data_IF_422752865748
#
_entry.id   IF_422752865748
#
_cell.length_a   1.000
_cell.length_b   1.000
_cell.length_c   1.000
_cell.angle_alpha   90.00
_cell.angle_beta   90.00
_cell.angle_gamma   90.00
#
_symmetry.space_group_name_H-M   'P 1'
#
loop_
_entity.id
_entity.type
_entity.pdbx_description
1 polymer ?
#
# COMPACT_ATOMS: atom_id res chain seq x y z
N UNK A 1 -60.95 -22.26 0.88
CA UNK A 1 -60.46 -20.68 0.89
C UNK A 1 -59.01 -20.40 1.35
N UNK A 2 -58.15 -20.98 2.15
CA UNK A 2 -57.22 -21.25 2.82
C UNK A 2 -56.32 -21.34 2.06
N UNK A 3 -56.66 -22.67 0.94
CA UNK A 3 -55.58 -22.98 0.38
C UNK A 3 -55.02 -22.65 -0.38
N UNK A 4 -55.36 -21.32 -0.90
CA UNK A 4 -54.96 -20.37 -2.28
C UNK A 4 -54.44 -19.15 -1.56
N UNK A 5 -54.54 -18.86 -0.14
CA UNK A 5 -53.66 -18.19 0.35
C UNK A 5 -52.27 -18.46 0.73
N UNK A 6 -51.82 -19.45 1.20
CA UNK A 6 -51.19 -21.08 1.37
C UNK A 6 -49.97 -20.30 0.01
N UNK A 7 -50.76 -20.91 -1.11
CA UNK A 7 -49.84 -20.76 -2.27
C UNK A 7 -49.00 -19.58 -2.63
N UNK A 8 -50.19 -18.28 -2.43
CA UNK A 8 -49.78 -17.23 -2.24
C UNK A 8 -48.32 -16.88 -1.60
N UNK A 9 -48.80 -16.85 -0.11
CA UNK A 9 -47.66 -16.67 0.69
C UNK A 9 -46.26 -17.47 0.03
N UNK A 10 -46.18 -18.70 0.26
CA UNK A 10 -45.09 -19.40 -0.46
C UNK A 10 -44.74 -18.62 -1.85
N UNK A 11 -45.58 -18.55 -2.46
CA UNK A 11 -44.87 -18.06 -4.20
C UNK A 11 -44.15 -16.42 -3.72
N UNK A 12 -44.89 -15.72 -2.59
CA UNK A 12 -43.90 -14.52 -2.17
C UNK A 12 -42.91 -14.59 -1.69
N UNK A 13 -42.73 -15.66 -0.70
CA UNK A 13 -41.31 -16.15 -0.44
C UNK A 13 -40.22 -16.31 -1.01
N UNK A 14 -40.37 -17.25 -1.95
CA UNK A 14 -39.97 -17.59 -3.42
C UNK A 14 -39.43 -16.40 -4.49
N UNK A 15 -40.06 -15.43 -4.56
CA UNK A 15 -39.81 -14.82 -5.60
C UNK A 15 -38.77 -13.80 -4.27
N UNK A 16 -39.02 -13.39 -3.10
CA UNK A 16 -38.18 -12.61 -2.16
C UNK A 16 -37.02 -13.03 -2.12
N UNK A 17 -36.39 -14.63 -1.90
CA UNK A 17 -35.48 -15.41 -2.14
C UNK A 17 -34.55 -15.47 -3.17
N UNK A 18 -35.25 -15.74 -4.10
CA UNK A 18 -34.87 -15.33 -5.72
C UNK A 18 -34.23 -13.58 -6.24
N UNK A 19 -34.97 -13.49 -5.52
CA UNK A 19 -34.52 -11.66 -5.75
C UNK A 19 -33.35 -11.28 -4.52
N UNK A 20 -33.02 -12.26 -3.92
CA UNK A 20 -32.35 -11.50 -2.83
C UNK A 20 -30.76 -12.54 -2.78
N UNK A 21 -30.90 -13.48 -3.69
CA UNK A 21 -29.71 -14.45 -4.49
C UNK A 21 -28.85 -13.50 -5.54
N UNK A 22 -30.25 -12.99 -6.23
CA UNK A 22 -29.34 -12.71 -7.80
C UNK A 22 -28.70 -11.05 -6.97
N UNK A 23 -29.06 -10.43 -5.95
CA UNK A 23 -28.83 -9.02 -5.62
C UNK A 23 -27.24 -9.64 -4.84
N UNK A 24 -27.29 -10.81 -4.03
CA UNK A 24 -26.13 -11.28 -3.78
C UNK A 24 -25.14 -11.64 -4.55
N UNK A 25 -25.58 -12.44 -5.83
CA UNK A 25 -24.65 -12.68 -6.73
C UNK A 25 -24.13 -11.40 -8.02
N UNK A 26 -25.44 -10.17 -7.98
CA UNK A 26 -24.54 -9.09 -8.24
C UNK A 26 -23.49 -8.56 -7.89
N UNK A 27 -23.79 -8.27 -6.42
CA UNK A 27 -22.92 -7.69 -5.35
C UNK A 27 -21.58 -8.14 -5.47
N UNK A 28 -21.84 -9.20 -5.21
CA UNK A 28 -19.90 -10.51 -5.06
C UNK A 28 -19.63 -10.13 -6.61
N UNK A 29 -20.07 -10.09 -7.82
CA UNK A 29 -19.84 -10.21 -9.16
C UNK A 29 -18.96 -7.92 -8.95
N UNK A 30 -19.71 -7.55 -8.57
CA UNK A 30 -19.53 -5.81 -8.21
C UNK A 30 -17.84 -6.36 -7.57
N UNK A 31 -18.00 -6.38 -6.40
CA UNK A 31 -17.06 -6.47 -5.57
C UNK A 31 -15.56 -7.34 -5.54
N UNK A 32 -15.48 -8.58 -6.87
CA UNK A 32 -15.08 -8.82 -7.83
C UNK A 32 -14.21 -8.29 -8.95
N UNK A 33 -15.15 -7.67 -9.71
CA UNK A 33 -14.70 -6.16 -10.56
C UNK A 33 -13.50 -5.48 -9.63
N UNK A 34 -14.51 -4.54 -8.70
CA UNK A 34 -13.59 -3.49 -7.98
C UNK A 34 -12.11 -4.15 -7.66
N UNK A 35 -12.16 -5.31 -6.53
CA UNK A 35 -10.79 -6.01 -6.34
C UNK A 35 -9.90 -5.96 -7.79
N UNK A 36 -10.58 -6.87 -8.36
CA UNK A 36 -10.14 -6.69 -9.57
C UNK A 36 -9.02 -5.16 -10.22
N UNK A 37 -10.01 -3.94 -10.21
CA UNK A 37 -9.42 -3.01 -10.16
C UNK A 37 -8.96 -2.45 -8.84
N UNK A 38 -8.70 -3.03 -8.04
CA UNK A 38 -7.58 -2.79 -6.93
C UNK A 38 -6.06 -3.26 -7.28
N UNK A 39 -5.54 -2.78 -7.90
CA UNK A 39 -4.37 -3.12 -9.07
C UNK A 39 -2.99 -3.25 -8.20
N UNK A 40 -3.32 -4.02 -6.73
CA UNK A 40 -2.62 -4.40 -5.20
C UNK A 40 -1.42 -5.80 -6.04
N UNK A 41 -0.28 -5.76 -5.70
CA UNK A 41 0.23 -7.41 -6.38
C UNK A 41 -0.18 -8.18 -5.56
N UNK A 42 0.03 -9.56 -6.14
CA UNK A 42 -0.25 -10.91 -5.66
C UNK A 42 1.17 -11.47 -5.63
N UNK A 43 1.87 -11.28 -4.67
CA UNK A 43 3.17 -11.98 -4.21
C UNK A 43 2.94 -13.33 -4.25
N UNK A 44 3.90 -14.18 -4.74
CA UNK A 44 3.82 -15.88 -5.02
C UNK A 44 4.99 -16.04 -4.57
N UNK A 45 5.60 -17.01 -3.56
CA UNK A 45 6.52 -17.83 -3.63
C UNK A 45 7.51 -16.97 -2.34
N UNK A 46 8.95 -16.99 -2.94
CA UNK A 46 9.59 -16.12 -2.09
C UNK A 46 9.66 -14.67 -2.11
N UNK A 47 8.70 -13.76 -3.12
CA UNK A 47 8.71 -12.19 -2.99
C UNK A 47 7.39 -12.45 -1.87
N UNK A 48 6.77 -12.99 -1.72
CA UNK A 48 5.66 -13.18 -0.41
C UNK A 48 6.65 -13.12 0.67
N UNK A 49 7.36 -14.00 0.97
CA UNK A 49 8.16 -13.93 2.19
C UNK A 49 9.49 -12.54 2.40
N UNK A 50 10.20 -11.92 1.35
CA UNK A 50 10.82 -11.06 1.04
C UNK A 50 9.89 -9.64 1.82
N UNK A 51 8.56 -9.70 0.83
CA UNK A 51 7.68 -8.84 1.29
C UNK A 51 7.15 -8.51 2.63
N UNK A 52 6.78 -9.64 3.69
CA UNK A 52 6.58 -10.28 4.81
C UNK A 52 7.33 -9.84 5.86
N UNK A 53 8.53 -10.00 5.96
CA UNK A 53 10.10 -9.65 6.18
C UNK A 53 10.12 -8.18 6.27
N UNK A 54 10.03 -7.84 5.40
CA UNK A 54 10.19 -6.18 5.45
C UNK A 54 9.18 -5.57 6.41
N UNK A 55 7.71 -6.06 5.90
CA UNK A 55 6.57 -5.33 6.88
C UNK A 55 6.80 -5.57 8.54
N UNK A 56 7.42 -6.74 8.53
CA UNK A 56 8.05 -6.52 10.24
C UNK A 56 8.79 -5.93 10.66
N UNK A 57 9.72 -5.99 9.43
CA UNK A 57 11.06 -5.00 10.19
C UNK A 57 10.42 -3.30 10.52
N UNK A 58 9.74 -2.89 9.50
CA UNK A 58 9.56 -1.74 9.13
C UNK A 58 8.38 -1.56 10.72
N UNK A 59 7.18 -2.24 10.96
CA UNK A 59 6.41 -2.30 12.02
C UNK A 59 7.33 -2.66 13.85
N UNK A 60 8.58 -3.53 13.19
CA UNK A 60 9.03 -3.82 14.42
C UNK A 60 10.12 -2.20 14.93
N UNK A 61 10.61 -1.61 13.96
CA UNK A 61 11.33 -0.13 13.42
C UNK A 61 10.11 0.83 14.29
N UNK A 62 8.83 0.74 13.86
CA UNK A 62 8.37 2.23 14.41
C UNK A 62 7.59 1.66 15.52
N UNK A 63 7.76 0.79 15.94
CA UNK A 63 7.62 0.00 17.85
C UNK A 63 8.45 0.83 18.69
N UNK A 64 9.91 0.01 18.11
CA UNK A 64 10.94 0.40 19.08
C UNK A 64 11.33 2.22 18.96
N UNK A 65 11.02 2.60 17.95
CA UNK A 65 10.56 4.29 18.39
C UNK A 65 9.53 4.85 18.88
N UNK A 66 8.39 4.13 18.72
CA UNK A 66 7.37 4.72 19.53
C UNK A 66 7.69 4.67 21.16
N UNK A 67 8.61 3.82 21.82
CA UNK A 67 8.37 3.06 23.19
C UNK A 67 10.01 3.69 23.29
N UNK A 68 10.67 3.83 22.92
CA UNK A 68 12.17 4.72 22.95
C UNK A 68 12.59 5.85 22.60
N UNK A 69 11.49 6.54 21.94
CA UNK A 69 11.76 7.72 21.13
C UNK A 69 12.72 7.79 19.71
N UNK A 70 12.17 8.54 19.30
CA UNK A 70 12.96 8.66 17.91
C UNK A 70 14.06 9.27 17.93
N UNK A 71 15.25 8.83 16.57
CA UNK A 71 16.57 9.52 16.58
C UNK A 71 16.36 10.75 16.33
N UNK A 72 17.05 11.54 15.87
CA UNK A 72 16.89 12.87 15.24
C UNK A 72 15.72 12.86 14.75
N UNK A 73 14.92 13.59 14.80
CA UNK A 73 13.82 13.94 14.41
C UNK A 73 13.49 14.20 12.88
N UNK A 74 14.43 15.14 11.73
CA UNK A 74 14.28 14.99 10.38
C UNK A 74 14.94 13.77 9.96
N UNK A 75 15.66 12.94 10.60
CA UNK A 75 16.39 11.86 10.18
C UNK A 75 14.90 10.93 10.55
N UNK A 76 14.59 10.34 11.38
CA UNK A 76 13.07 9.72 11.72
C UNK A 76 12.29 9.87 10.27
N UNK A 77 11.41 11.27 10.18
CA UNK A 77 10.87 11.47 9.17
C UNK A 77 10.92 10.96 8.11
N UNK A 78 12.53 11.31 7.53
CA UNK A 78 12.66 10.88 5.89
C UNK A 78 13.07 9.46 6.11
N UNK A 79 13.04 8.77 7.22
CA UNK A 79 12.95 7.13 6.97
C UNK A 79 11.56 6.60 7.25
N UNK A 80 11.26 7.39 7.95
CA UNK A 80 9.71 6.89 7.45
C UNK A 80 8.94 7.22 6.49
N UNK A 81 9.50 7.88 5.92
CA UNK A 81 8.34 8.56 4.68
C UNK A 81 8.98 7.67 3.65
N UNK A 82 10.46 7.48 3.76
CA UNK A 82 11.00 6.48 2.57
C UNK A 82 10.70 4.47 2.96
N UNK A 83 10.61 4.35 4.02
CA UNK A 83 9.78 2.93 4.18
C UNK A 83 8.72 3.05 3.90
N UNK A 84 8.18 3.82 3.81
CA UNK A 84 6.34 4.20 3.21
C UNK A 84 6.31 3.53 1.31
N UNK A 85 7.43 4.99 1.34
CA UNK A 85 7.57 4.55 -0.12
C UNK A 85 8.05 3.24 -0.96
N UNK A 86 8.79 2.60 -0.36
CA UNK A 86 9.57 1.50 -0.72
C UNK A 86 8.55 0.43 -0.26
N UNK A 87 7.39 0.15 0.23
CA UNK A 87 6.64 -0.62 0.58
C UNK A 87 5.11 -0.71 -0.19
N UNK A 88 5.48 1.37 -0.59
CA UNK A 88 4.04 1.04 -1.91
C UNK A 88 4.57 0.82 -3.33
N UNK A 89 5.50 1.05 -3.58
CA UNK A 89 6.53 0.43 -4.73
C UNK A 89 6.72 -0.78 -4.92
N UNK A 90 6.63 -1.10 -3.73
CA UNK A 90 6.59 -2.84 -3.99
C UNK A 90 5.31 -3.67 -4.50
N UNK A 91 4.29 -2.78 -3.63
CA UNK A 91 2.75 -3.57 -3.28
C UNK A 91 1.97 -2.90 -4.77
N UNK A 92 2.32 -1.55 -5.31
CA UNK A 92 1.82 -0.97 -6.46
C UNK A 92 2.69 -1.03 -7.37
N UNK A 93 2.19 -2.02 -8.61
CA UNK A 93 2.96 -1.75 -10.12
C UNK A 93 2.35 -0.30 -10.85
N UNK A 94 4.03 0.50 -11.18
CA UNK A 94 3.73 1.96 -11.72
C UNK A 94 3.48 1.71 -12.62
N UNK A 95 3.30 0.83 -13.50
CA UNK A 95 3.23 0.37 -14.91
C UNK A 95 2.15 -0.56 -15.43
N UNK A 96 0.81 -0.39 -16.06
CA UNK A 96 -0.17 -1.47 -16.51
C UNK A 96 0.77 -2.14 -17.28
N UNK A 97 1.94 -2.69 -17.96
CA UNK A 97 2.77 -3.67 -18.64
C UNK A 97 3.36 -4.30 -17.18
N UNK A 98 3.30 -4.06 -16.07
CA UNK A 98 4.26 -4.33 -15.42
C UNK A 98 3.95 -5.52 -14.35
N UNK A 99 4.50 -6.91 -14.49
CA UNK A 99 3.91 -8.01 -14.14
C UNK A 99 2.85 -8.01 -12.27
N UNK A 100 2.07 -8.50 -12.22
CA UNK A 100 1.37 -8.98 -11.10
C UNK A 100 2.14 -9.75 -9.75
N UNK A 101 3.23 -10.37 -10.52
CA UNK A 101 3.81 -11.01 -9.63
C UNK A 101 5.12 -11.27 -9.16
N UNK A 102 5.93 -9.95 -10.02
CA UNK A 102 7.47 -9.87 -9.77
C UNK A 102 7.60 -7.95 -9.76
N UNK A 103 8.28 -7.61 -8.86
CA UNK A 103 8.19 -6.20 -9.20
C UNK A 103 9.35 -6.08 -11.12
N UNK A 104 8.58 -4.69 -11.52
CA UNK A 104 9.85 -4.53 -12.44
C UNK A 104 11.24 -3.95 -12.39
N UNK A 105 11.91 -3.73 -13.04
CA UNK A 105 13.04 -2.78 -12.88
C UNK A 105 13.28 -1.53 -12.66
N UNK A 106 11.79 -1.00 -13.14
CA UNK A 106 11.54 0.49 -12.89
C UNK A 106 11.05 0.77 -11.45
N UNK A 107 10.36 -0.13 -11.25
CA UNK A 107 10.01 -0.55 -9.52
C UNK A 107 11.14 -0.39 -8.41
N UNK A 108 12.33 -1.24 -8.89
CA UNK A 108 13.44 -1.42 -8.03
C UNK A 108 14.49 0.18 -8.28
N UNK A 109 14.13 0.25 -9.19
CA UNK A 109 14.61 2.00 -9.69
C UNK A 109 13.82 2.84 -8.49
N UNK A 110 12.44 2.91 -8.45
CA UNK A 110 11.92 3.89 -7.72
C UNK A 110 12.75 3.73 -6.09
N UNK A 111 12.42 2.48 -5.80
CA UNK A 111 12.89 1.88 -4.36
C UNK A 111 14.36 2.59 -4.23
N UNK A 112 15.23 2.27 -5.04
CA UNK A 112 16.20 2.53 -4.66
C UNK A 112 16.31 4.48 -4.96
N UNK A 113 16.03 5.02 -5.29
CA UNK A 113 15.68 6.28 -5.44
C UNK A 113 15.43 7.07 -3.86
N UNK A 114 13.85 5.93 -3.53
CA UNK A 114 13.23 6.62 -2.45
C UNK A 114 14.26 6.06 -1.26
N UNK A 115 15.30 5.20 -1.35
CA UNK A 115 16.48 4.95 0.13
C UNK A 115 17.24 5.92 -0.12
N UNK A 116 17.58 6.75 -1.35
CA UNK A 116 18.53 7.53 -1.09
C UNK A 116 18.33 8.78 -0.52
N UNK A 117 17.23 9.66 -0.39
CA UNK A 117 17.00 10.76 0.42
C UNK A 117 17.13 10.90 1.81
N UNK A 118 16.90 9.39 2.64
CA UNK A 118 17.58 9.34 4.19
C UNK A 118 18.98 8.90 4.12
N UNK A 119 19.39 7.94 3.06
CA UNK A 119 20.75 8.24 2.72
C UNK A 119 21.13 9.58 2.75
N UNK A 120 20.93 10.34 2.54
CA UNK A 120 21.71 11.40 1.90
C UNK A 120 21.42 12.70 2.90
N UNK A 121 20.73 12.88 3.95
CA UNK A 121 20.29 13.58 4.92
C UNK A 121 21.04 12.82 6.12
N UNK A 122 21.10 11.51 6.34
CA UNK A 122 21.72 11.17 7.38
C UNK A 122 23.43 11.37 7.21
N UNK A 123 23.78 11.49 6.21
CA UNK A 123 25.30 11.66 5.70
C UNK A 123 25.62 13.34 5.93
N UNK A 124 24.75 13.99 5.60
CA UNK A 124 25.08 15.58 5.82
C UNK A 124 24.55 16.01 6.71
N UNK A 125 24.08 15.11 7.82
CA UNK A 125 22.42 15.99 8.91
C UNK A 125 23.15 17.57 9.31
N UNK A 126 24.34 17.67 9.34
CA UNK A 126 24.60 18.91 9.99
C UNK A 126 24.89 20.47 8.57
N UNK A 127 25.29 19.59 7.54
CA UNK A 127 25.07 20.66 6.61
C UNK A 127 24.02 20.65 6.50
N UNK A 128 23.00 19.66 6.52
CA UNK A 128 21.46 20.36 6.21
C UNK A 128 20.79 20.69 7.27
N UNK A 129 21.07 20.58 8.21
CA UNK A 129 20.44 21.56 9.13
C UNK A 129 21.26 22.99 9.24
N UNK A 130 22.44 23.13 8.80
CA UNK A 130 22.84 24.57 9.27
C UNK A 130 22.95 25.57 7.79
N UNK A 131 22.64 24.45 6.11
CA UNK A 131 21.51 25.22 5.61
C UNK A 131 20.49 25.80 5.36
N UNK A 132 19.45 25.18 6.60
CA UNK A 132 18.25 25.42 7.21
C UNK A 132 17.71 26.96 6.58
N UNK A 133 17.19 27.02 5.50
CA UNK A 133 16.83 28.65 5.07
C UNK A 133 17.87 28.92 3.66
N UNK A 134 18.41 28.42 3.02
CA UNK A 134 19.39 28.82 1.77
C UNK A 134 19.57 26.98 1.17
N UNK A 135 19.19 26.39 0.98
CA UNK A 135 18.72 25.02 0.25
C UNK A 135 19.86 24.90 -0.55
N UNK A 136 20.81 24.25 -0.90
CA UNK A 136 21.53 23.83 -2.29
C UNK A 136 20.43 22.94 -3.07
N UNK A 137 20.97 23.32 -4.55
CA UNK A 137 20.12 22.27 -5.52
C UNK A 137 20.51 21.27 -5.03
N UNK A 138 21.05 20.53 -4.50
CA UNK A 138 20.84 18.84 -4.79
C UNK A 138 19.83 18.44 -2.88
N UNK A 139 19.75 19.65 -2.06
CA UNK A 139 18.44 19.22 -1.23
C UNK A 139 17.16 20.23 -1.61
N UNK A 140 17.29 20.83 -2.68
CA UNK A 140 15.91 21.16 -3.35
C UNK A 140 15.63 19.89 -4.17
N UNK A 141 16.27 18.94 -5.05
CA UNK A 141 15.99 17.77 -5.94
C UNK A 141 15.90 16.41 -4.98
N UNK A 142 16.70 16.54 -3.39
CA UNK A 142 15.78 15.37 -2.82
C UNK A 142 15.28 15.64 -1.92
N UNK A 143 14.25 17.01 -1.76
CA UNK A 143 13.07 17.15 -1.03
C UNK A 143 11.70 16.86 -2.25
N UNK A 144 12.47 17.42 -3.26
CA UNK A 144 11.03 17.49 -4.55
C UNK A 144 10.65 16.29 -4.63
N UNK A 145 11.99 15.25 -4.63
CA UNK A 145 11.53 13.93 -4.50
C UNK A 145 10.90 12.81 -3.79
N UNK A 146 10.94 13.50 -2.56
CA UNK A 146 10.26 12.63 -1.17
C UNK A 146 9.06 13.20 -0.62
#
# INVERSE_FOLDING_TARGET
MQNTKDKAAEQEVAISTEASAEMQSKSEEIIKKLDKESTTRTFSGTMKKIFFVLCILVSCYHLYTATFGPPLTLIHRSIHVSMMLVLTFLMYPMCKKSSFTTPSILDWILVALSLAAPIYISTDYQGFVERAGNANTMDMVMVMWV
#
